data_IF_974724166490
#
_entry.id   IF_974724166490
#
_cell.length_a   1.000
_cell.length_b   1.000
_cell.length_c   1.000
_cell.angle_alpha   90.00
_cell.angle_beta   90.00
_cell.angle_gamma   90.00
#
_symmetry.space_group_name_H-M   'P 1'
#
loop_
_entity.id
_entity.type
_entity.pdbx_description
1 polymer ?
#
# COMPACT_ATOMS: atom_id res chain seq x y z
N UNK A 1 50.49 6.85 35.12
CA UNK A 1 50.20 8.19 34.72
C UNK A 1 49.89 8.14 33.02
N UNK A 2 48.53 7.90 32.76
CA UNK A 2 47.98 7.71 31.27
C UNK A 2 48.47 8.93 30.32
N UNK A 3 49.39 8.63 29.70
CA UNK A 3 49.13 9.47 28.39
C UNK A 3 48.32 10.53 27.99
N UNK A 4 46.52 9.95 28.02
CA UNK A 4 45.89 11.14 28.09
C UNK A 4 45.82 12.21 29.53
N UNK A 5 45.98 12.06 30.61
CA UNK A 5 45.87 12.89 31.83
C UNK A 5 47.54 13.79 31.87
N UNK A 6 48.31 13.23 30.63
CA UNK A 6 49.66 14.14 30.47
C UNK A 6 49.27 15.34 29.46
N UNK A 7 48.57 14.30 28.63
CA UNK A 7 48.17 15.41 27.04
C UNK A 7 46.92 16.66 27.87
N UNK A 8 46.01 16.09 28.41
CA UNK A 8 44.76 16.73 29.72
C UNK A 8 45.84 18.06 30.17
N UNK A 9 46.44 17.53 31.22
CA UNK A 9 47.67 18.87 31.59
C UNK A 9 48.39 19.62 30.98
N UNK A 10 49.18 19.01 29.98
CA UNK A 10 49.59 20.01 29.04
C UNK A 10 48.54 21.54 28.23
N UNK A 11 47.78 20.69 27.60
CA UNK A 11 46.71 21.23 27.04
C UNK A 11 45.92 22.58 28.10
N UNK A 12 45.46 22.17 29.15
CA UNK A 12 45.13 22.82 30.43
C UNK A 12 46.03 23.61 30.63
N UNK A 13 47.67 23.91 31.01
CA UNK A 13 48.94 24.55 30.97
C UNK A 13 49.07 25.40 29.88
N UNK A 14 48.45 25.30 28.76
CA UNK A 14 49.09 25.60 27.07
C UNK A 14 47.96 26.60 26.59
N UNK A 15 47.00 26.08 27.58
CA UNK A 15 45.36 26.45 27.16
C UNK A 15 44.83 27.75 28.10
N UNK A 16 45.58 27.60 29.53
CA UNK A 16 44.83 28.49 30.10
C UNK A 16 45.95 29.67 30.25
N UNK A 17 46.23 30.20 28.99
CA UNK A 17 47.06 31.73 29.31
C UNK A 17 48.18 31.96 29.93
N UNK A 18 48.41 30.81 30.63
CA UNK A 18 49.70 30.43 31.45
C UNK A 18 51.25 31.02 30.85
N UNK A 19 51.29 30.61 29.27
CA UNK A 19 52.24 31.40 28.75
C UNK A 19 52.37 32.96 29.05
N UNK A 20 51.42 33.75 28.55
CA UNK A 20 51.23 35.00 27.96
C UNK A 20 51.56 36.29 29.63
N UNK A 21 51.24 34.96 31.21
CA UNK A 21 51.48 35.64 32.22
C UNK A 21 52.87 35.16 32.93
N UNK A 22 53.87 34.20 32.34
CA UNK A 22 55.09 34.14 32.61
C UNK A 22 55.76 35.85 31.81
N UNK A 23 55.49 35.96 30.23
CA UNK A 23 56.00 36.52 29.52
C UNK A 23 55.91 37.92 30.02
N UNK A 24 54.67 38.63 31.08
CA UNK A 24 54.77 40.09 31.27
C UNK A 24 55.17 39.72 32.54
N UNK A 25 55.47 38.49 33.61
CA UNK A 25 56.45 38.63 34.56
C UNK A 25 57.99 38.69 34.05
N UNK A 26 58.07 38.29 32.98
CA UNK A 26 59.58 38.37 32.68
C UNK A 26 59.99 39.84 31.96
N UNK A 27 59.24 40.52 31.16
CA UNK A 27 59.29 41.81 30.41
C UNK A 27 59.07 42.93 32.40
N UNK A 28 58.44 42.47 33.24
CA UNK A 28 58.13 43.17 34.20
C UNK A 28 59.53 43.03 35.22
N UNK A 29 60.28 42.29 35.44
CA UNK A 29 61.45 41.95 36.15
C UNK A 29 62.81 42.71 35.24
N UNK A 30 62.93 42.49 33.79
CA UNK A 30 63.64 43.39 32.76
C UNK A 30 63.37 44.69 32.84
N UNK A 31 62.18 44.96 32.74
CA UNK A 31 61.88 46.56 33.06
C UNK A 31 61.93 47.29 34.54
N UNK A 32 62.28 46.42 35.53
CA UNK A 32 62.48 46.87 36.58
C UNK A 32 64.11 46.67 36.94
N UNK A 33 64.96 45.79 36.57
CA UNK A 33 66.11 45.79 36.33
C UNK A 33 66.84 47.20 35.48
N UNK A 34 66.38 47.15 34.52
CA UNK A 34 66.37 48.92 33.35
C UNK A 34 66.35 49.78 33.88
N UNK A 35 65.42 50.10 34.87
CA UNK A 35 65.20 50.90 35.59
C UNK A 35 66.05 51.38 37.02
N UNK A 36 66.51 50.48 37.37
CA UNK A 36 67.65 50.20 38.64
C UNK A 36 68.94 51.02 38.28
N UNK A 37 69.14 50.95 36.43
CA UNK A 37 70.66 51.26 36.76
C UNK A 37 70.87 52.76 36.58
N UNK A 38 72.14 53.13 37.15
CA UNK A 38 72.63 54.40 36.94
C UNK A 38 73.63 54.30 36.03
N UNK A 39 74.24 53.69 35.01
CA UNK A 39 75.16 54.13 33.81
C UNK A 39 74.88 53.68 32.75
N UNK A 40 74.93 54.92 31.85
CA UNK A 40 74.42 55.34 30.33
C UNK A 40 75.08 54.81 29.37
N UNK A 41 75.48 53.79 29.49
CA UNK A 41 76.87 53.09 28.41
C UNK A 41 76.02 52.77 26.84
N UNK A 42 76.35 52.10 25.84
CA UNK A 42 75.79 51.89 24.83
C UNK A 42 74.96 50.42 24.90
N UNK A 43 75.16 49.62 25.98
CA UNK A 43 74.00 48.84 26.01
C UNK A 43 72.48 48.81 27.14
N UNK A 44 72.65 50.19 27.33
CA UNK A 44 71.10 50.49 27.98
C UNK A 44 70.39 50.53 26.59
N UNK A 45 70.78 50.84 25.17
CA UNK A 45 70.13 51.51 24.21
C UNK A 45 69.69 49.91 23.81
N UNK A 46 70.46 48.73 23.69
CA UNK A 46 70.08 47.29 23.36
C UNK A 46 69.23 47.12 24.48
N UNK A 47 69.27 47.03 25.20
CA UNK A 47 68.09 46.25 26.42
C UNK A 47 66.67 47.43 26.38
N UNK A 48 66.89 48.46 25.75
CA UNK A 48 65.99 49.35 25.75
C UNK A 48 64.84 48.43 24.63
N UNK A 49 65.89 48.45 23.44
CA UNK A 49 65.44 47.74 21.71
C UNK A 49 64.79 46.58 22.06
N UNK A 50 65.24 45.55 23.14
CA UNK A 50 64.98 44.53 23.93
C UNK A 50 63.57 44.43 24.26
N UNK A 51 63.04 45.51 25.26
CA UNK A 51 62.05 45.65 26.07
C UNK A 51 60.84 46.27 25.28
N UNK A 52 61.65 46.98 24.17
CA UNK A 52 59.82 47.35 23.21
C UNK A 52 59.43 46.16 22.45
N UNK A 53 60.73 45.32 22.26
CA UNK A 53 60.12 43.87 21.16
C UNK A 53 59.21 43.26 22.34
N UNK A 54 59.96 43.12 23.82
CA UNK A 54 59.18 42.07 24.24
C UNK A 54 57.98 42.83 24.77
N UNK A 55 57.57 44.10 24.77
CA UNK A 55 56.10 44.79 24.67
C UNK A 55 55.50 44.85 23.09
N UNK A 56 56.04 44.61 22.22
CA UNK A 56 55.24 44.06 21.33
C UNK A 56 54.88 43.20 20.95
N UNK A 57 55.52 42.15 21.32
CA UNK A 57 55.24 40.86 21.67
C UNK A 57 54.00 40.34 22.10
N UNK A 58 54.02 41.04 23.88
CA UNK A 58 52.62 40.63 24.49
C UNK A 58 51.27 41.47 24.21
N UNK A 59 51.51 42.77 23.14
CA UNK A 59 50.32 43.34 22.59
C UNK A 59 49.83 42.44 21.17
N UNK A 60 50.60 41.93 20.53
CA UNK A 60 50.17 41.01 19.72
C UNK A 60 49.62 39.60 20.47
N UNK A 61 50.61 39.21 21.15
CA UNK A 61 49.37 37.74 21.83
C UNK A 61 48.29 38.37 22.49
N UNK A 62 48.27 38.89 23.25
CA UNK A 62 47.07 39.81 23.02
C UNK A 62 45.87 40.10 22.44
N UNK A 63 46.06 40.86 21.06
CA UNK A 63 45.50 40.82 20.53
C UNK A 63 44.54 39.64 19.82
N UNK A 64 45.91 38.74 19.50
CA UNK A 64 45.16 37.77 19.19
C UNK A 64 44.53 36.45 19.86
N UNK A 65 44.31 36.47 21.31
CA UNK A 65 43.67 36.29 22.19
C UNK A 65 42.56 36.84 21.91
N UNK A 66 42.21 38.01 21.80
CA UNK A 66 41.39 38.81 21.92
C UNK A 66 39.99 38.40 20.38
N UNK A 67 41.43 38.33 19.33
CA UNK A 67 40.57 37.94 18.02
C UNK A 67 40.23 36.31 18.09
N UNK A 68 41.14 35.95 18.69
CA UNK A 68 40.66 34.28 18.64
C UNK A 68 39.13 33.84 19.73
N UNK A 69 39.34 34.89 20.89
CA UNK A 69 37.97 34.75 21.82
C UNK A 69 36.58 34.84 20.88
N UNK A 70 36.74 36.00 20.18
CA UNK A 70 36.02 36.63 19.49
C UNK A 70 35.30 35.84 18.36
N UNK A 71 35.87 34.52 17.68
CA UNK A 71 35.92 34.30 16.46
C UNK A 71 35.18 32.14 17.31
N UNK A 72 35.62 32.49 18.47
CA UNK A 72 35.35 31.15 19.35
C UNK A 72 34.16 31.21 19.51
N UNK A 73 33.69 32.58 19.67
CA UNK A 73 31.99 33.44 20.15
C UNK A 73 31.26 32.65 19.37
N UNK A 74 31.51 33.28 17.73
CA UNK A 74 30.91 33.01 16.60
C UNK A 74 30.79 31.44 16.16
N UNK A 75 31.85 30.82 16.30
CA UNK A 75 32.43 29.43 15.96
C UNK A 75 31.17 28.55 16.52
N UNK A 76 30.38 28.93 18.29
CA UNK A 76 29.53 28.39 18.92
C UNK A 76 28.49 28.49 18.61
N UNK A 77 28.36 29.58 18.10
CA UNK A 77 26.91 30.33 17.71
C UNK A 77 26.87 29.46 16.23
N UNK A 78 27.55 29.21 15.60
CA UNK A 78 27.49 28.79 14.55
C UNK A 78 26.74 26.90 14.71
N UNK A 79 27.56 26.33 15.62
CA UNK A 79 27.24 24.94 15.61
C UNK A 79 26.01 24.93 16.27
N UNK A 80 25.73 25.31 17.57
CA UNK A 80 24.42 25.72 18.44
C UNK A 80 23.26 25.76 16.92
N UNK A 81 23.21 26.43 15.78
CA UNK A 81 22.39 27.53 14.34
C UNK A 81 22.50 25.59 13.90
N UNK A 82 23.57 24.76 13.86
CA UNK A 82 23.89 23.80 13.22
C UNK A 82 22.89 22.05 13.72
N UNK A 83 23.36 22.75 15.10
CA UNK A 83 23.02 21.24 16.04
C UNK A 83 21.02 21.10 15.46
N UNK A 84 20.48 22.68 15.45
CA UNK A 84 19.27 22.75 15.74
C UNK A 84 19.04 22.48 14.51
N UNK A 85 19.10 23.05 12.99
CA UNK A 85 19.38 22.88 12.15
C UNK A 85 19.27 21.40 12.01
N UNK A 86 20.26 20.51 12.09
CA UNK A 86 20.13 19.00 12.58
C UNK A 86 18.98 18.14 13.10
N UNK A 87 18.77 18.71 14.30
CA UNK A 87 17.62 18.52 14.91
C UNK A 87 15.74 18.63 14.27
N UNK A 88 15.95 19.68 13.96
CA UNK A 88 14.28 19.96 12.59
C UNK A 88 14.52 18.75 12.05
N UNK A 89 15.54 18.56 10.32
CA UNK A 89 15.68 18.00 9.61
C UNK A 89 15.30 16.22 10.04
N UNK A 90 15.96 15.64 11.18
CA UNK A 90 15.70 14.57 11.89
C UNK A 90 14.26 14.63 12.43
N UNK A 91 13.35 15.31 13.00
CA UNK A 91 12.26 15.16 12.89
C UNK A 91 11.43 15.40 11.31
N UNK A 92 12.05 16.16 10.20
CA UNK A 92 10.88 15.78 9.42
C UNK A 92 11.01 14.66 8.83
N UNK A 93 12.37 14.26 8.60
CA UNK A 93 12.58 12.56 8.74
C UNK A 93 11.62 11.59 9.21
N UNK A 94 12.04 12.08 10.40
CA UNK A 94 10.59 10.95 11.51
C UNK A 94 9.34 10.67 10.54
N UNK A 95 8.92 12.10 10.25
CA UNK A 95 7.57 12.43 10.09
C UNK A 95 7.64 11.72 8.83
N UNK A 96 8.33 12.60 7.81
CA UNK A 96 7.99 11.44 6.42
C UNK A 96 8.27 9.89 6.74
N UNK A 97 8.92 9.23 7.38
CA UNK A 97 9.06 7.52 7.35
C UNK A 97 7.94 7.08 7.83
N UNK A 98 7.03 8.10 9.10
CA UNK A 98 5.70 7.42 9.33
C UNK A 98 4.23 7.80 7.99
N UNK A 99 4.80 9.00 7.19
CA UNK A 99 4.06 9.20 6.34
C UNK A 99 3.90 7.85 5.18
N UNK A 100 5.40 7.87 4.86
CA UNK A 100 5.62 6.63 3.58
C UNK A 100 5.15 5.18 4.19
N UNK A 101 5.25 5.01 6.03
CA UNK A 101 4.83 3.35 6.10
C UNK A 101 3.14 3.63 6.60
N UNK A 102 2.78 4.20 6.17
CA UNK A 102 1.07 4.48 6.22
C UNK A 102 0.66 3.96 4.70
N UNK A 103 1.41 4.80 3.80
CA UNK A 103 1.03 4.67 2.74
C UNK A 103 1.72 3.34 1.81
N UNK A 104 2.57 2.80 2.59
CA UNK A 104 2.67 1.16 2.72
C UNK A 104 1.67 0.52 2.81
N UNK A 105 1.24 0.53 4.01
CA UNK A 105 -0.14 0.07 4.68
C UNK A 105 -1.15 -0.05 3.36
N UNK A 106 -1.58 0.96 3.26
CA UNK A 106 -2.92 1.27 1.66
C UNK A 106 -2.06 0.35 0.91
N UNK A 107 -1.26 0.94 -0.15
CA UNK A 107 -1.00 -0.22 -0.92
C UNK A 107 -0.32 -1.65 -0.95
N UNK A 108 -0.37 -2.74 0.46
CA UNK A 108 -0.72 -3.54 0.87
C UNK A 108 -2.39 -4.00 0.25
N UNK A 109 -3.04 -3.08 1.29
CA UNK A 109 -4.53 -3.25 1.14
C UNK A 109 -5.11 -3.28 -0.56
N UNK A 110 -4.58 -2.64 -1.18
CA UNK A 110 -4.80 -2.23 -2.61
C UNK A 110 -4.61 -3.90 -2.87
N UNK A 111 -3.13 -3.98 -3.12
CA UNK A 111 -2.59 -5.33 -3.75
C UNK A 111 -3.48 -6.02 -3.29
N UNK A 112 -3.95 -6.79 -2.01
CA UNK A 112 -4.57 -7.50 -1.59
C UNK A 112 -5.90 -8.04 -2.07
N UNK A 113 -6.65 -6.55 -2.16
CA UNK A 113 -8.09 -6.15 -2.52
C UNK A 113 -7.67 -6.60 -4.43
N UNK A 114 -6.53 -6.44 -5.36
CA UNK A 114 -6.62 -6.40 -6.43
C UNK A 114 -6.26 -8.05 -6.83
N UNK A 115 -5.26 -8.79 -5.89
CA UNK A 115 -5.31 -10.27 -6.27
C UNK A 115 -6.55 -10.70 -5.25
N UNK A 116 -7.17 -10.42 -4.48
CA UNK A 116 -8.99 -11.32 -4.18
C UNK A 116 -9.37 -11.17 -5.66
N UNK A 117 -9.81 -9.93 -6.29
CA UNK A 117 -10.54 -9.60 -7.50
C UNK A 117 -10.00 -10.72 -8.51
N UNK A 118 -8.95 -10.29 -8.61
CA UNK A 118 -7.92 -11.60 -9.87
C UNK A 118 -8.23 -12.90 -9.39
N UNK A 119 -8.41 -13.36 -8.61
CA UNK A 119 -9.35 -14.73 -8.26
C UNK A 119 -10.14 -14.92 -8.54
N UNK A 120 -11.22 -14.01 -8.50
CA UNK A 120 -12.78 -13.88 -8.27
C UNK A 120 -13.01 -14.03 -10.01
N UNK A 121 -12.34 -12.84 -11.37
CA UNK A 121 -12.29 -13.04 -12.00
C UNK A 121 -11.92 -13.91 -13.04
N UNK A 122 -10.98 -15.01 -12.52
CA UNK A 122 -10.71 -16.04 -12.89
C UNK A 122 -11.50 -16.95 -13.15
N UNK A 123 -12.07 -17.44 -11.75
CA UNK A 123 -13.69 -18.28 -11.58
C UNK A 123 -14.84 -17.68 -12.44
N UNK A 124 -14.90 -16.43 -12.45
CA UNK A 124 -16.28 -15.88 -13.40
C UNK A 124 -15.91 -16.47 -14.68
N UNK A 125 -14.51 -16.10 -15.46
CA UNK A 125 -14.06 -16.61 -16.49
C UNK A 125 -14.19 -18.26 -17.12
N UNK A 126 -14.47 -18.78 -16.09
CA UNK A 126 -14.71 -20.77 -16.63
C UNK A 126 -16.13 -20.29 -16.63
N UNK A 127 -16.80 -19.65 -16.36
CA UNK A 127 -18.67 -19.73 -16.52
C UNK A 127 -18.70 -19.11 -17.95
N UNK A 128 -19.50 -19.54 -18.41
CA UNK A 128 -19.87 -19.00 -19.80
C UNK A 128 -21.01 -17.92 -20.13
N UNK A 129 -20.33 -17.00 -21.43
CA UNK A 129 -20.79 -15.99 -21.23
C UNK A 129 -22.27 -15.76 -21.05
N UNK A 130 -22.89 -14.66 -19.81
CA UNK A 130 -24.07 -14.56 -19.75
C UNK A 130 -25.02 -14.09 -20.83
N UNK A 131 -24.62 -12.99 -22.08
CA UNK A 131 -25.50 -13.61 -22.89
C UNK A 131 -25.82 -13.99 -24.10
N UNK A 132 -24.88 -14.99 -24.45
CA UNK A 132 -25.13 -16.70 -24.88
C UNK A 132 -26.04 -17.41 -23.75
N UNK A 133 -26.11 -17.30 -22.92
CA UNK A 133 -26.45 -18.40 -22.10
C UNK A 133 -28.13 -18.45 -22.10
N UNK A 134 -28.35 -16.90 -22.09
CA UNK A 134 -29.66 -16.03 -21.86
C UNK A 134 -30.05 -16.33 -23.50
N UNK A 135 -29.53 -16.36 -24.71
CA UNK A 135 -30.20 -16.52 -25.72
C UNK A 135 -30.67 -17.71 -25.92
N UNK A 136 -29.57 -18.88 -25.89
CA UNK A 136 -29.93 -20.16 -25.79
C UNK A 136 -30.88 -20.69 -24.84
N UNK A 137 -31.52 -19.98 -23.97
CA UNK A 137 -32.04 -20.32 -22.37
C UNK A 137 -34.20 -19.40 -23.21
N UNK A 138 -33.83 -18.47 -23.82
CA UNK A 138 -34.57 -17.61 -24.75
C UNK A 138 -35.48 -18.52 -26.00
N UNK A 139 -34.45 -19.20 -26.92
CA UNK A 139 -34.44 -20.21 -27.65
C UNK A 139 -35.26 -21.50 -27.37
N UNK A 140 -34.78 -21.89 -26.23
CA UNK A 140 -35.81 -23.09 -25.29
C UNK A 140 -36.57 -22.89 -25.02
N UNK A 141 -37.18 -21.60 -24.72
CA UNK A 141 -38.23 -21.63 -24.23
C UNK A 141 -39.23 -21.36 -25.28
N UNK A 142 -38.73 -20.85 -26.52
CA UNK A 142 -39.57 -20.69 -27.75
C UNK A 142 -39.72 -22.09 -28.16
N UNK A 143 -38.85 -23.00 -28.15
CA UNK A 143 -38.96 -24.29 -28.76
C UNK A 143 -40.25 -24.89 -27.66
N UNK A 144 -40.09 -24.82 -26.76
CA UNK A 144 -41.06 -25.41 -25.41
C UNK A 144 -42.25 -25.37 -26.02
N UNK A 145 -42.47 -24.00 -25.95
CA UNK A 145 -43.82 -23.22 -26.47
C UNK A 145 -44.38 -23.78 -27.57
N UNK A 146 -43.24 -23.84 -28.48
CA UNK A 146 -43.85 -24.45 -30.19
C UNK A 146 -44.29 -26.19 -30.12
N UNK A 147 -43.32 -26.58 -29.25
CA UNK A 147 -43.73 -28.12 -28.94
C UNK A 147 -44.65 -28.75 -28.42
N UNK A 148 -45.42 -27.91 -27.16
CA UNK A 148 -46.86 -27.84 -26.46
C UNK A 148 -47.85 -27.58 -27.49
N UNK A 149 -47.71 -26.50 -28.33
CA UNK A 149 -48.60 -26.28 -29.34
C UNK A 149 -48.72 -27.22 -30.27
N UNK A 150 -47.96 -27.76 -30.61
CA UNK A 150 -47.91 -29.53 -31.55
C UNK A 150 -48.52 -30.21 -30.90
N UNK A 151 -48.21 -30.39 -29.95
CA UNK A 151 -48.85 -31.38 -28.89
C UNK A 151 -49.97 -30.99 -28.64
N UNK A 152 -50.54 -29.97 -28.24
CA UNK A 152 -52.01 -30.00 -28.33
C UNK A 152 -52.88 -29.87 -29.07
N UNK A 153 -52.05 -29.36 -30.54
CA UNK A 153 -52.89 -29.66 -31.92
C UNK A 153 -53.19 -31.30 -32.25
N UNK A 154 -51.92 -31.87 -31.92
CA UNK A 154 -51.74 -33.51 -32.43
C UNK A 154 -53.10 -33.78 -31.29
N UNK A 155 -53.41 -33.98 -30.22
CA UNK A 155 -53.82 -34.49 -29.50
C UNK A 155 -55.63 -34.31 -29.59
N UNK A 156 -55.87 -32.30 -29.99
CA UNK A 156 -57.07 -32.34 -30.22
C UNK A 156 -57.48 -32.72 -32.00
N UNK A 157 -56.59 -33.12 -33.20
CA UNK A 157 -56.74 -34.20 -34.28
C UNK A 157 -57.03 -35.80 -33.63
N UNK A 158 -56.19 -36.15 -32.58
CA UNK A 158 -56.43 -37.88 -32.01
C UNK A 158 -57.90 -37.98 -31.58
N UNK A 159 -58.24 -37.04 -30.64
CA UNK A 159 -59.60 -36.46 -30.55
C UNK A 159 -61.34 -36.29 -30.81
N UNK A 160 -60.39 -35.93 -31.92
CA UNK A 160 -61.28 -35.81 -33.59
C UNK A 160 -61.44 -37.07 -33.99
N UNK A 161 -60.54 -37.62 -34.32
CA UNK A 161 -60.32 -38.82 -34.77
C UNK A 161 -61.15 -40.12 -33.88
N UNK A 162 -60.33 -40.05 -32.54
CA UNK A 162 -61.60 -40.84 -31.79
C UNK A 162 -63.45 -40.84 -31.94
N UNK A 163 -63.83 -39.76 -31.96
CA UNK A 163 -64.92 -38.75 -31.87
C UNK A 163 -65.62 -39.86 -33.69
N UNK A 164 -64.73 -39.37 -34.86
CA UNK A 164 -65.24 -39.81 -35.74
C UNK A 164 -65.23 -41.45 -36.10
N UNK A 165 -64.24 -41.95 -35.19
CA UNK A 165 -64.96 -43.67 -35.08
C UNK A 165 -65.42 -43.72 -34.29
N UNK A 166 -65.83 -43.32 -33.13
CA UNK A 166 -67.24 -43.31 -32.51
C UNK A 166 -68.43 -43.45 -33.25
N UNK A 167 -68.34 -42.17 -34.04
CA UNK A 167 -69.84 -41.69 -35.16
C UNK A 167 -69.73 -43.19 -36.51
N UNK A 168 -68.81 -43.15 -36.20
CA UNK A 168 -68.40 -44.74 -37.81
C UNK A 168 -68.90 -45.98 -37.59
N UNK A 169 -68.56 -46.36 -35.92
CA UNK A 169 -69.08 -47.69 -35.16
C UNK A 169 -70.18 -47.96 -34.66
N UNK A 170 -70.60 -46.25 -34.16
CA UNK A 170 -72.34 -46.56 -34.22
C UNK A 170 -73.12 -46.95 -35.44
N UNK A 171 -72.75 -45.87 -36.35
CA UNK A 171 -73.39 -45.92 -37.88
C UNK A 171 -73.20 -47.65 -38.40
N UNK A 172 -72.15 -48.36 -38.08
CA UNK A 172 -71.98 -49.50 -38.69
C UNK A 172 -72.93 -50.60 -38.12
N UNK A 173 -73.19 -50.45 -36.35
CA UNK A 173 -74.06 -51.16 -35.45
C UNK A 173 -75.12 -50.72 -35.76
N UNK A 174 -75.68 -49.74 -36.31
CA UNK A 174 -77.39 -49.08 -36.94
C UNK A 174 -77.44 -49.78 -37.98
N UNK A 175 -76.58 -49.82 -38.69
CA UNK A 175 -76.15 -50.67 -40.37
C UNK A 175 -76.02 -52.24 -40.18
N UNK A 176 -75.52 -53.05 -38.66
CA UNK A 176 -75.35 -54.22 -38.88
C UNK A 176 -77.19 -54.37 -38.19
N UNK A 177 -77.95 -53.73 -37.75
CA UNK A 177 -79.10 -53.78 -36.45
C UNK A 177 -80.60 -53.55 -38.04
N UNK A 178 -79.74 -52.82 -39.29
CA UNK A 178 -81.00 -52.71 -40.59
C UNK A 178 -80.64 -54.09 -41.53
N UNK A 179 -79.55 -54.64 -41.18
CA UNK A 179 -79.15 -55.82 -41.83
C UNK A 179 -79.32 -57.10 -40.98
N UNK A 180 -79.94 -56.87 -39.73
CA UNK A 180 -79.65 -58.24 -38.96
C UNK A 180 -81.04 -58.24 -38.45
N UNK A 181 -81.88 -57.22 -38.90
CA UNK A 181 -83.56 -56.97 -39.05
C UNK A 181 -84.25 -58.40 -39.61
N UNK A 182 -83.32 -59.23 -40.45
CA UNK A 182 -83.75 -60.36 -41.79
C UNK A 182 -82.64 -61.77 -41.09
N UNK A 183 -81.65 -61.74 -40.05
CA UNK A 183 -81.02 -62.55 -39.48
C UNK A 183 -80.67 -62.41 -38.11
N UNK A 184 -81.20 -63.35 -37.27
CA UNK A 184 -81.36 -63.60 -35.68
C UNK A 184 -79.77 -63.63 -35.67
N UNK A 185 -78.72 -63.69 -34.74
CA UNK A 185 -78.34 -63.65 -34.09
C UNK A 185 -77.37 -62.73 -32.61
N UNK A 186 -78.19 -63.10 -31.01
CA UNK A 186 -76.74 -62.36 -30.30
C UNK A 186 -75.45 -62.77 -30.34
N UNK A 187 -74.39 -62.16 -30.51
CA UNK A 187 -73.22 -62.66 -29.59
C UNK A 187 -72.30 -61.26 -29.86
N UNK A 188 -72.31 -60.77 -28.10
CA UNK A 188 -70.84 -61.06 -27.42
C UNK A 188 -69.71 -59.79 -28.14
N UNK A 189 -69.13 -58.61 -27.35
CA UNK A 189 -69.11 -58.88 -26.12
C UNK A 189 -68.38 -57.23 -25.65
N UNK A 190 -68.06 -56.95 -24.77
CA UNK A 190 -67.64 -56.28 -24.40
C UNK A 190 -66.85 -55.03 -24.93
N UNK A 191 -66.38 -53.92 -25.02
CA UNK A 191 -65.36 -53.27 -24.54
C UNK A 191 -65.18 -51.71 -24.14
N UNK A 192 -64.92 -52.61 -22.72
CA UNK A 192 -64.55 -51.41 -21.33
C UNK A 192 -63.26 -50.49 -22.49
N UNK A 193 -63.33 -48.98 -22.42
CA UNK A 193 -62.23 -48.74 -22.97
C UNK A 193 -61.63 -47.72 -21.55
N UNK A 194 -61.20 -48.84 -20.59
CA UNK A 194 -60.17 -48.30 -20.00
C UNK A 194 -59.17 -47.34 -20.40
N UNK A 195 -59.22 -45.95 -19.99
CA UNK A 195 -58.38 -44.97 -19.64
C UNK A 195 -57.91 -44.78 -18.79
N UNK A 196 -56.87 -45.76 -19.35
CA UNK A 196 -55.29 -45.81 -18.47
C UNK A 196 -54.17 -44.74 -18.99
N UNK A 197 -54.47 -43.80 -18.74
CA UNK A 197 -52.84 -42.45 -19.34
C UNK A 197 -52.95 -42.17 -18.12
N UNK A 198 -52.53 -42.55 -16.99
CA UNK A 198 -51.58 -42.08 -16.05
C UNK A 198 -50.20 -41.85 -16.65
N UNK A 199 -49.64 -40.78 -17.35
CA UNK A 199 -48.15 -40.80 -17.57
C UNK A 199 -48.19 -40.23 -16.40
N UNK A 200 -47.32 -40.45 -15.26
CA UNK A 200 -46.44 -40.00 -14.53
C UNK A 200 -45.62 -39.56 -15.22
N UNK A 201 -45.50 -37.47 -15.09
CA UNK A 201 -44.31 -36.91 -15.19
C UNK A 201 -43.56 -37.14 -14.27
N UNK A 202 -42.57 -37.99 -14.02
CA UNK A 202 -41.71 -38.27 -13.12
C UNK A 202 -40.58 -36.93 -13.51
N UNK A 203 -40.76 -35.95 -12.39
CA UNK A 203 -40.11 -35.32 -11.99
C UNK A 203 -38.06 -35.13 -11.90
N UNK A 204 -37.72 -35.42 -12.69
CA UNK A 204 -36.21 -36.03 -12.76
C UNK A 204 -35.11 -34.70 -12.53
N UNK A 205 -34.76 -34.29 -11.28
CA UNK A 205 -33.88 -33.04 -11.11
C UNK A 205 -33.58 -32.02 -12.08
#
# INVERSE_FOLDING_TARGET
>A
MNEEEIIRKRLLVDGDGTGDERRINHLLKKFMKWSSREDDGPEVQTVRDQLLSQVAQCEYAFLKSRLTASMTDSELENYDNLSSHIDSEISNIKEAILSTKEDLKEAKIIRKNRLECEVLIKVIKEQPDRKETNEKLSYLKDEMSSLEERYEALERKLDMRRKQFYVMFTSLHCLQSLLGSDASDPIVDAMDVSTDSDVIITDAV
#
